data_IF_995280349534
#
_entry.id   IF_995280349534
#
_cell.length_a   1.000
_cell.length_b   1.000
_cell.length_c   1.000
_cell.angle_alpha   90.00
_cell.angle_beta   90.00
_cell.angle_gamma   90.00
#
_symmetry.space_group_name_H-M   'P 1'
#
loop_
_entity.id
_entity.type
_entity.pdbx_description
1 polymer ?
#
# COMPACT_ATOMS: atom_id res chain seq x y z
N UNK A 1 -76.43 -5.48 48.33
CA UNK A 1 -75.46 -3.90 48.61
C UNK A 1 -74.55 -4.83 49.59
N UNK A 2 -73.75 -4.68 47.95
CA UNK A 2 -72.54 -5.39 48.39
C UNK A 2 -71.23 -4.01 47.90
N UNK A 3 -70.22 -3.90 49.11
CA UNK A 3 -69.49 -3.08 49.19
C UNK A 3 -68.30 -3.57 48.44
N UNK A 4 -67.54 -3.52 47.03
CA UNK A 4 -66.94 -4.13 46.32
C UNK A 4 -65.35 -3.27 46.88
N UNK A 5 -64.44 -3.63 47.53
CA UNK A 5 -62.69 -3.23 48.23
C UNK A 5 -62.25 -3.52 46.95
N UNK A 6 -61.95 -1.91 46.74
CA UNK A 6 -60.68 -1.60 45.31
C UNK A 6 -59.54 -2.28 46.05
N UNK A 7 -58.79 -3.14 45.62
CA UNK A 7 -57.40 -3.56 45.99
C UNK A 7 -56.52 -2.55 45.38
N UNK A 8 -55.81 -1.94 46.17
CA UNK A 8 -54.56 -1.03 45.50
C UNK A 8 -53.72 -1.95 45.13
N UNK A 9 -53.12 -1.77 43.99
CA UNK A 9 -51.89 -2.71 43.69
C UNK A 9 -50.92 -1.68 44.05
N UNK A 10 -50.09 -1.96 44.43
CA UNK A 10 -48.52 -1.41 44.98
C UNK A 10 -48.06 -1.26 43.30
N UNK A 11 -47.63 -0.05 43.20
CA UNK A 11 -46.30 0.24 41.85
C UNK A 11 -45.18 -0.81 42.26
N UNK A 12 -44.58 -1.18 41.27
CA UNK A 12 -43.45 -2.25 41.22
C UNK A 12 -42.40 -1.37 41.11
N UNK A 13 -41.08 -1.18 41.66
CA UNK A 13 -40.05 -0.28 41.40
C UNK A 13 -39.68 -0.06 40.45
N UNK A 14 -39.37 0.73 39.49
CA UNK A 14 -39.09 0.81 38.00
C UNK A 14 -37.84 0.19 37.48
N UNK A 15 -37.11 0.03 36.92
CA UNK A 15 -35.95 -0.53 36.65
C UNK A 15 -35.17 0.63 36.22
N UNK A 16 -34.56 1.35 37.34
CA UNK A 16 -33.66 2.22 37.00
C UNK A 16 -32.57 2.12 35.54
N UNK A 17 -33.04 3.17 34.71
CA UNK A 17 -32.09 2.93 33.52
C UNK A 17 -30.47 3.64 33.83
N UNK A 18 -29.71 3.11 33.81
CA UNK A 18 -28.41 3.24 33.92
C UNK A 18 -28.04 4.41 32.98
N UNK A 19 -28.07 5.41 33.06
CA UNK A 19 -27.22 6.75 32.10
C UNK A 19 -25.72 6.01 31.72
N UNK A 20 -25.45 5.73 30.49
CA UNK A 20 -24.38 4.84 30.20
C UNK A 20 -23.34 5.81 30.40
N UNK A 21 -22.54 5.90 31.61
CA UNK A 21 -21.55 7.14 31.97
C UNK A 21 -20.40 6.73 30.89
N UNK A 22 -20.52 7.70 30.02
CA UNK A 22 -19.33 8.16 28.93
C UNK A 22 -18.15 7.78 29.66
N UNK A 23 -17.50 6.63 29.70
CA UNK A 23 -16.18 6.80 30.58
C UNK A 23 -15.33 7.29 29.50
N UNK A 24 -15.03 8.74 29.97
CA UNK A 24 -13.77 9.67 29.17
C UNK A 24 -12.69 8.70 29.68
N UNK A 25 -11.91 8.04 28.69
CA UNK A 25 -10.57 7.85 28.27
C UNK A 25 -9.52 8.82 28.36
N UNK A 26 -9.14 9.24 29.32
CA UNK A 26 -8.19 10.15 29.38
C UNK A 26 -7.07 10.16 28.32
N UNK A 27 -6.78 11.37 27.57
CA UNK A 27 -6.11 11.24 26.13
C UNK A 27 -4.78 10.27 26.35
N UNK A 28 -4.19 10.61 27.22
CA UNK A 28 -2.96 10.34 27.37
C UNK A 28 -3.22 8.81 27.35
N UNK A 29 -3.96 8.05 27.90
CA UNK A 29 -4.63 6.38 27.99
C UNK A 29 -4.48 6.39 26.32
N UNK A 30 -5.87 6.79 25.83
CA UNK A 30 -5.90 6.42 24.15
C UNK A 30 -4.42 6.46 23.50
N UNK A 31 -3.80 7.53 23.96
CA UNK A 31 -2.00 7.44 22.82
C UNK A 31 -1.26 6.97 23.40
N UNK A 32 -1.41 6.08 24.48
CA UNK A 32 -0.21 5.17 25.03
C UNK A 32 -1.19 3.45 24.65
N UNK A 33 -2.46 3.95 24.31
CA UNK A 33 -2.99 2.52 23.28
C UNK A 33 -2.84 2.27 21.70
N UNK A 34 -2.96 3.41 21.54
CA UNK A 34 -2.74 3.80 20.15
C UNK A 34 -1.35 3.43 20.25
N UNK A 35 -0.56 3.85 20.57
CA UNK A 35 1.32 3.37 20.31
C UNK A 35 1.69 2.26 21.19
N UNK A 36 0.36 1.24 21.73
CA UNK A 36 0.60 0.18 22.06
C UNK A 36 0.34 -1.23 20.80
N UNK A 37 -1.06 -0.17 20.02
CA UNK A 37 -1.53 -0.91 19.31
C UNK A 37 -0.92 -1.19 17.60
N UNK A 38 -0.18 0.19 17.34
CA UNK A 38 0.46 0.41 15.86
C UNK A 38 1.75 0.14 15.95
N UNK A 39 2.24 0.17 16.91
CA UNK A 39 3.74 0.39 17.46
C UNK A 39 4.38 1.67 17.24
N UNK A 40 5.50 1.81 18.14
CA UNK A 40 6.06 3.24 17.32
C UNK A 40 5.90 3.64 15.85
N UNK A 41 5.11 4.38 15.58
CA UNK A 41 4.54 5.18 14.07
C UNK A 41 5.69 5.81 13.26
N UNK A 42 6.64 6.03 13.76
CA UNK A 42 8.24 6.38 12.67
C UNK A 42 8.80 4.74 12.92
N UNK A 43 9.00 3.92 13.72
CA UNK A 43 9.39 2.79 13.23
C UNK A 43 8.86 2.13 12.15
N UNK A 44 9.26 2.79 10.62
CA UNK A 44 8.72 2.03 9.43
C UNK A 44 9.06 0.68 10.01
N UNK A 45 8.36 -0.24 9.16
CA UNK A 45 8.80 -1.49 8.59
C UNK A 45 10.36 -1.63 8.34
N UNK A 46 11.14 -2.24 8.40
CA UNK A 46 12.62 -2.51 7.69
C UNK A 46 11.83 -2.45 6.05
N UNK A 47 12.52 -1.44 5.79
CA UNK A 47 12.53 -1.25 4.05
C UNK A 47 12.50 -2.36 3.11
N UNK A 48 13.61 -3.22 3.87
CA UNK A 48 13.44 -4.63 3.02
C UNK A 48 12.00 -5.44 3.00
N UNK A 49 11.27 -5.28 3.33
CA UNK A 49 9.80 -5.63 3.31
C UNK A 49 9.18 -4.80 2.30
N UNK A 50 9.18 -3.74 2.03
CA UNK A 50 8.40 -3.11 1.09
C UNK A 50 8.56 -3.13 -0.41
N UNK A 51 9.66 -3.37 -0.89
CA UNK A 51 10.23 -4.12 -1.98
C UNK A 51 9.85 -5.43 -2.35
N UNK A 52 9.46 -5.67 -3.69
CA UNK A 52 9.95 -7.20 -4.26
C UNK A 52 11.02 -7.74 -4.03
N UNK A 53 11.45 -9.45 -3.84
CA UNK A 53 12.28 -9.66 -3.38
C UNK A 53 13.41 -9.41 -4.90
N UNK A 54 12.62 -9.63 -6.10
CA UNK A 54 13.26 -9.29 -7.25
C UNK A 54 14.46 -7.75 -7.09
N UNK A 55 13.86 -7.17 -6.37
CA UNK A 55 14.07 -5.60 -6.69
C UNK A 55 15.27 -5.56 -5.63
N UNK A 56 16.55 -4.64 -6.17
CA UNK A 56 17.32 -3.89 -5.18
C UNK A 56 16.98 -3.74 -4.20
N UNK A 57 17.11 -3.88 -2.86
CA UNK A 57 17.32 -2.96 -1.69
C UNK A 57 18.26 -1.41 -2.01
N UNK A 58 17.14 -0.81 -1.23
CA UNK A 58 17.84 0.57 -1.21
C UNK A 58 19.21 0.83 -0.61
N UNK A 59 20.28 1.35 -0.90
CA UNK A 59 21.69 1.62 -0.67
C UNK A 59 22.13 1.87 0.75
N UNK A 60 22.75 1.25 1.18
CA UNK A 60 22.65 1.53 3.04
C UNK A 60 23.05 2.47 3.56
N UNK A 61 23.73 3.29 2.18
CA UNK A 61 24.47 5.09 2.30
C UNK A 61 22.91 5.77 2.02
N UNK A 62 21.91 5.92 2.30
CA UNK A 62 20.63 6.45 2.05
C UNK A 62 20.43 6.98 3.98
N UNK A 63 20.22 7.95 4.12
CA UNK A 63 19.42 8.55 5.11
C UNK A 63 18.37 7.67 5.81
N UNK A 64 17.88 7.34 6.83
CA UNK A 64 16.43 7.15 7.32
C UNK A 64 15.40 8.41 7.22
N UNK A 65 16.50 9.86 6.91
CA UNK A 65 15.50 10.90 6.24
C UNK A 65 15.18 10.96 5.45
N UNK A 66 16.02 10.64 4.19
CA UNK A 66 15.67 10.33 2.83
C UNK A 66 15.02 9.03 2.02
N UNK A 67 15.20 7.60 3.10
CA UNK A 67 14.11 6.91 2.88
C UNK A 67 12.66 7.02 3.19
N UNK A 68 12.46 8.05 4.53
CA UNK A 68 11.06 8.37 4.61
C UNK A 68 10.79 8.96 4.13
N UNK A 69 11.42 10.33 3.43
CA UNK A 69 10.61 10.64 1.95
C UNK A 69 10.31 10.15 1.04
N UNK A 70 11.02 9.33 0.20
CA UNK A 70 11.18 8.50 -0.86
C UNK A 70 9.47 7.48 -0.38
N UNK A 71 9.33 6.79 0.95
CA UNK A 71 8.17 5.97 0.98
C UNK A 71 6.91 7.19 1.35
N UNK A 72 6.91 8.19 2.11
CA UNK A 72 5.79 9.64 1.91
C UNK A 72 5.31 9.80 0.34
N UNK A 73 6.64 9.86 -0.89
CA UNK A 73 6.56 9.84 -2.04
C UNK A 73 5.90 8.80 -2.55
N UNK A 74 6.08 7.63 -2.02
CA UNK A 74 5.55 6.36 -2.94
C UNK A 74 6.69 5.97 -3.54
N UNK A 75 7.86 6.48 -3.68
CA UNK A 75 8.88 5.91 -4.63
C UNK A 75 9.47 4.29 -4.54
N UNK A 76 8.74 3.74 -3.42
CA UNK A 76 8.60 1.80 -3.41
C UNK A 76 7.53 1.60 -3.81
N UNK A 77 5.97 2.04 -4.15
CA UNK A 77 4.56 1.48 -4.59
C UNK A 77 5.35 1.37 -6.16
N UNK A 78 5.16 -0.39 -6.08
CA UNK A 78 5.46 -0.75 -7.83
C UNK A 78 4.23 -1.36 -8.21
N UNK A 79 3.62 -1.33 -9.45
CA UNK A 79 2.49 -1.98 -9.48
C UNK A 79 2.93 -3.47 -9.64
N UNK A 80 1.34 -4.44 -9.17
CA UNK A 80 2.23 -5.54 -8.93
C UNK A 80 0.88 -6.55 -9.27
N UNK A 81 1.11 -7.82 -9.38
CA UNK A 81 -0.53 -8.42 -10.11
C UNK A 81 -0.96 -8.12 -11.30
N UNK A 82 -1.99 -8.56 -11.78
CA UNK A 82 -2.37 -8.24 -13.15
C UNK A 82 -1.84 -7.17 -13.41
N UNK A 83 -1.77 -5.86 -12.64
CA UNK A 83 -1.98 -4.38 -13.68
C UNK A 83 -0.28 -4.31 -13.95
N UNK A 84 0.32 -4.93 -13.05
CA UNK A 84 2.18 -4.98 -13.56
C UNK A 84 2.03 -5.94 -14.79
N UNK A 85 1.66 -7.12 -14.44
CA UNK A 85 1.72 -8.06 -15.85
C UNK A 85 1.41 -7.58 -17.32
N UNK A 86 0.21 -6.71 -17.08
CA UNK A 86 -0.26 -5.93 -18.29
C UNK A 86 0.38 -5.15 -18.83
N UNK A 87 1.25 -4.23 -18.01
CA UNK A 87 2.12 -3.33 -18.09
C UNK A 87 2.93 -3.70 -18.89
N UNK A 88 4.09 -4.64 -18.05
CA UNK A 88 5.35 -5.50 -18.86
C UNK A 88 5.10 -6.00 -20.54
N UNK A 89 3.73 -6.68 -20.11
CA UNK A 89 3.30 -7.35 -21.64
C UNK A 89 3.35 -6.14 -22.38
N UNK A 90 2.60 -4.95 -22.13
CA UNK A 90 2.18 -4.09 -23.14
C UNK A 90 4.07 -3.27 -23.43
N UNK A 91 4.82 -3.06 -22.71
CA UNK A 91 6.37 -2.73 -23.03
C UNK A 91 6.62 -3.44 -23.50
N UNK A 92 7.10 -4.66 -23.29
CA UNK A 92 6.92 -5.92 -24.47
C UNK A 92 6.75 -5.69 -25.96
N UNK A 93 5.75 -5.64 -26.22
CA UNK A 93 4.89 -5.49 -27.39
C UNK A 93 5.36 -3.86 -28.18
N UNK A 94 5.36 -3.27 -27.65
CA UNK A 94 4.91 -1.38 -27.74
C UNK A 94 6.24 -0.97 -27.65
N UNK A 95 7.13 -1.04 -26.81
CA UNK A 95 8.60 -0.29 -26.30
C UNK A 95 9.51 -1.40 -26.57
N UNK A 96 10.03 -2.47 -26.65
CA UNK A 96 11.31 -3.01 -26.65
C UNK A 96 11.98 -3.17 -28.06
N UNK A 97 10.51 -3.64 -29.38
CA UNK A 97 11.19 -3.72 -30.45
C UNK A 97 12.13 -2.35 -31.00
N UNK A 98 11.05 -1.22 -30.22
CA UNK A 98 12.08 0.41 -30.97
C UNK A 98 12.91 0.69 -29.98
N UNK A 99 12.86 0.23 -28.97
CA UNK A 99 14.26 1.10 -27.99
C UNK A 99 14.55 -0.65 -26.96
N UNK A 100 15.11 -1.19 -27.64
CA UNK A 100 15.80 -2.97 -26.83
C UNK A 100 16.74 -2.49 -25.73
N UNK A 101 16.60 -1.55 -25.32
CA UNK A 101 17.63 -1.21 -23.90
C UNK A 101 17.81 -2.28 -22.92
N UNK A 102 16.60 -3.38 -22.52
CA UNK A 102 16.89 -3.88 -21.60
C UNK A 102 17.07 -5.44 -21.92
N UNK A 103 17.46 -6.07 -21.36
CA UNK A 103 17.61 -8.12 -21.24
C UNK A 103 16.46 -8.54 -20.74
N UNK A 104 16.05 -8.94 -21.82
CA UNK A 104 13.80 -9.29 -21.69
C UNK A 104 14.55 -10.46 -20.76
N UNK A 105 15.37 -11.35 -21.13
CA UNK A 105 15.52 -12.90 -20.58
C UNK A 105 15.69 -12.54 -19.21
N UNK A 106 17.13 -11.93 -19.17
CA UNK A 106 17.12 -11.59 -17.39
C UNK A 106 16.19 -10.51 -16.98
N UNK A 107 15.43 -9.73 -16.85
CA UNK A 107 14.58 -8.93 -16.80
C UNK A 107 13.39 -9.97 -16.30
N UNK A 108 12.68 -10.71 -16.89
CA UNK A 108 11.69 -11.34 -17.17
C UNK A 108 11.89 -12.74 -15.45
N UNK A 109 13.46 -13.23 -16.07
CA UNK A 109 13.45 -14.35 -14.51
C UNK A 109 13.48 -13.13 -13.29
N UNK A 110 14.22 -12.67 -13.46
CA UNK A 110 14.14 -11.79 -12.20
C UNK A 110 12.84 -11.85 -11.88
N UNK A 111 12.23 -11.16 -12.31
CA UNK A 111 10.37 -10.84 -12.05
C UNK A 111 9.79 -12.61 -11.28
N UNK A 112 9.94 -13.24 -12.39
CA UNK A 112 8.78 -14.74 -12.03
C UNK A 112 9.36 -15.60 -11.68
N UNK A 113 10.92 -15.62 -11.58
CA UNK A 113 11.81 -16.64 -10.97
C UNK A 113 12.20 -16.06 -9.14
N UNK A 114 11.49 -16.17 -8.64
CA UNK A 114 10.87 -16.02 -7.09
C UNK A 114 11.63 -16.57 -6.26
N UNK A 115 12.11 -17.64 -6.59
CA UNK A 115 13.41 -18.46 -5.95
C UNK A 115 14.36 -18.35 -5.86
N UNK A 116 15.11 -17.19 -6.67
CA UNK A 116 16.51 -16.42 -6.20
C UNK A 116 16.98 -16.14 -4.27
N UNK A 117 17.45 -16.91 -4.28
CA UNK A 117 17.70 -16.20 -2.76
C UNK A 117 18.56 -15.02 -3.17
N UNK A 118 17.91 -14.29 -2.73
CA UNK A 118 18.77 -12.61 -2.17
C UNK A 118 19.94 -12.67 -2.59
N UNK A 119 20.50 -12.89 -3.39
CA UNK A 119 22.19 -12.45 -3.18
C UNK A 119 22.48 -10.77 -3.74
N UNK A 120 23.01 -10.04 -2.62
CA UNK A 120 22.77 -8.85 -2.74
C UNK A 120 23.09 -8.10 -3.76
N UNK A 121 23.55 -8.61 -4.76
CA UNK A 121 24.14 -7.58 -6.17
C UNK A 121 23.17 -8.11 -6.80
N UNK A 122 22.21 -8.90 -7.26
CA UNK A 122 21.58 -9.08 -8.54
C UNK A 122 20.04 -8.82 -9.01
N UNK A 123 19.86 -8.20 -7.84
CA UNK A 123 18.62 -7.57 -8.53
C UNK A 123 18.04 -6.69 -9.35
N UNK A 124 16.83 -6.22 -9.88
CA UNK A 124 16.51 -4.80 -10.33
C UNK A 124 16.59 -3.49 -10.03
N UNK A 125 17.46 -2.82 -10.30
CA UNK A 125 17.13 -1.25 -10.08
C UNK A 125 15.88 -1.23 -9.87
N UNK A 126 15.30 -0.36 -9.18
CA UNK A 126 14.08 0.11 -8.68
C UNK A 126 13.63 1.21 -9.52
N UNK A 127 14.49 1.85 -9.79
CA UNK A 127 14.40 3.13 -10.76
C UNK A 127 14.14 2.57 -12.39
N UNK A 128 15.21 1.54 -13.02
CA UNK A 128 14.93 1.00 -14.06
C UNK A 128 13.30 0.14 -14.51
N UNK A 129 12.79 -0.52 -13.11
CA UNK A 129 12.06 -0.91 -12.94
C UNK A 129 10.87 -0.22 -13.28
N UNK A 130 10.64 1.08 -12.65
CA UNK A 130 9.85 2.07 -12.31
C UNK A 130 10.00 2.65 -14.46
N UNK A 131 11.19 2.98 -14.91
CA UNK A 131 10.62 2.91 -15.99
C UNK A 131 10.38 2.40 -16.84
N UNK A 132 10.67 0.98 -16.96
CA UNK A 132 9.53 -0.33 -17.58
C UNK A 132 8.63 0.32 -17.19
N UNK A 133 7.90 0.27 -15.70
CA UNK A 133 6.66 0.27 -15.87
C UNK A 133 5.98 1.68 -16.47
N UNK A 134 6.23 2.83 -16.52
CA UNK A 134 6.12 4.27 -16.87
C UNK A 134 5.74 4.07 -18.15
N UNK A 135 7.14 3.30 -18.91
CA UNK A 135 7.25 3.39 -20.79
C UNK A 135 5.79 2.10 -20.88
N UNK A 136 5.85 1.31 -20.07
CA UNK A 136 4.56 -0.05 -20.65
C UNK A 136 2.64 0.61 -20.38
N UNK A 137 2.99 1.89 -19.53
CA UNK A 137 1.64 1.77 -18.91
C UNK A 137 0.79 3.09 -20.27
N UNK A 138 1.74 3.35 -20.84
CA UNK A 138 1.02 4.39 -22.41
C UNK A 138 0.45 3.45 -23.25
N UNK A 139 0.70 2.37 -23.42
CA UNK A 139 -0.43 1.02 -24.34
C UNK A 139 -1.11 0.33 -23.88
N UNK A 140 -0.95 0.25 -22.57
CA UNK A 140 -2.09 -0.81 -21.39
C UNK A 140 -3.49 -0.07 -21.88
N UNK A 141 -4.88 -1.48 -22.14
CA UNK A 141 -5.48 -1.00 -21.77
C UNK A 141 -6.67 -0.52 -21.06
N UNK A 142 -7.13 0.40 -20.81
CA UNK A 142 -8.39 1.70 -19.60
C UNK A 142 -8.85 0.29 -18.79
N UNK A 143 -9.27 -1.07 -19.30
CA UNK A 143 -9.85 -1.45 -18.14
C UNK A 143 -9.04 -2.10 -17.05
N UNK A 144 -7.41 -1.77 -17.57
CA UNK A 144 -6.61 -2.50 -16.86
C UNK A 144 -6.37 -1.45 -15.64
N UNK A 145 -6.38 -0.13 -16.39
CA UNK A 145 -6.10 0.81 -15.41
C UNK A 145 -7.48 1.13 -14.19
N UNK A 146 -8.77 1.03 -14.66
CA UNK A 146 -9.66 1.35 -13.62
C UNK A 146 -9.93 0.28 -13.06
N UNK A 147 -9.96 -1.13 -13.26
CA UNK A 147 -9.83 -2.20 -12.32
C UNK A 147 -8.34 -1.76 -11.23
N UNK A 148 -7.34 -1.12 -11.05
CA UNK A 148 -6.33 -0.43 -10.82
C UNK A 148 -6.69 0.67 -9.92
N UNK A 149 -7.35 1.19 -9.86
CA UNK A 149 -8.12 2.40 -9.23
C UNK A 149 -7.74 3.77 -9.40
N UNK A 150 -7.28 3.56 -11.04
CA UNK A 150 -7.30 5.14 -12.30
C UNK A 150 -8.23 5.41 -12.92
N UNK A 151 -8.04 6.96 -12.31
CA UNK A 151 -9.45 7.73 -13.00
C UNK A 151 -9.37 7.53 -14.56
N UNK A 152 -7.67 7.66 -15.03
CA UNK A 152 -7.69 7.56 -16.61
C UNK A 152 -6.13 7.37 -16.86
N UNK A 153 -5.79 7.14 -18.45
CA UNK A 153 -4.39 6.37 -18.32
C UNK A 153 -3.61 8.15 -18.14
N UNK A 154 -3.97 9.47 -18.26
CA UNK A 154 -3.20 10.12 -17.76
C UNK A 154 -2.36 10.23 -16.50
N UNK A 155 -3.66 10.08 -15.34
CA UNK A 155 -3.24 10.04 -14.00
C UNK A 155 -2.57 8.74 -13.59
N UNK A 156 -2.43 7.45 -14.30
CA UNK A 156 -1.56 6.47 -14.60
C UNK A 156 -0.17 6.60 -14.80
N UNK A 157 0.22 7.32 -15.58
CA UNK A 157 1.29 7.98 -16.24
C UNK A 157 1.67 9.33 -15.03
N UNK A 158 1.17 9.82 -14.67
CA UNK A 158 1.11 10.82 -13.73
C UNK A 158 2.04 10.62 -12.35
N UNK A 159 1.70 9.58 -11.83
CA UNK A 159 1.78 8.42 -10.63
C UNK A 159 2.89 8.00 -10.86
N UNK A 160 2.92 6.87 -11.94
CA UNK A 160 4.02 6.10 -12.22
C UNK A 160 4.98 7.27 -12.85
N UNK A 161 5.43 8.32 -13.44
CA UNK A 161 6.43 9.48 -13.53
C UNK A 161 6.63 9.39 -12.18
N UNK A 162 6.09 10.82 -11.23
CA UNK A 162 5.95 11.01 -9.98
C UNK A 162 7.15 10.02 -9.05
N UNK A 163 6.78 8.59 -9.11
CA UNK A 163 7.50 7.56 -8.38
C UNK A 163 8.56 7.29 -8.99
N UNK A 164 9.49 7.18 -10.59
CA UNK A 164 10.41 6.94 -10.88
C UNK A 164 11.15 8.49 -10.50
N UNK A 165 10.24 9.27 -10.99
CA UNK A 165 10.96 11.17 -10.82
C UNK A 165 11.66 10.98 -9.03
N UNK A 166 11.23 10.32 -8.20
CA UNK A 166 11.72 10.39 -6.98
C UNK A 166 12.96 9.43 -6.60
N UNK A 167 13.03 8.70 -7.55
CA UNK A 167 14.27 7.75 -7.57
C UNK A 167 15.27 8.13 -8.11
N UNK A 168 15.38 9.08 -8.72
CA UNK A 168 16.42 9.96 -9.88
C UNK A 168 17.11 10.63 -8.79
#
# INVERSE_FOLDING_TARGET
MAERALKRRKPTPGMAQNPAVLTTVPLDNLLTEIHRLLGPTWALPPYNNLLPAFLKSPSPRLQTEDLNYLVRKGAFDVPQGALGQEIFKSYIRHVHPHMPFLDLDLFSNAIFNQNSTRDDGEGISLLLFQAVMFAGVFFVDLKHLYAAGFLSRRSALETLFQRARVNY
#
